data_IF_213714355686
#
_entry.id   IF_213714355686
#
_cell.length_a   1.000
_cell.length_b   1.000
_cell.length_c   1.000
_cell.angle_alpha   90.00
_cell.angle_beta   90.00
_cell.angle_gamma   90.00
#
_symmetry.space_group_name_H-M   'P 1'
#
loop_
_entity.id
_entity.type
_entity.pdbx_description
1 polymer ?
#
# COMPACT_ATOMS: atom_id res chain seq x y z
N UNK A 1 -5.20 -9.94 -7.06
CA UNK A 1 -5.82 -8.57 -7.40
C UNK A 1 -7.09 -8.71 -8.18
N UNK A 2 -8.17 -8.26 -7.78
CA UNK A 2 -9.31 -8.83 -8.67
C UNK A 2 -9.20 -8.41 -10.17
N UNK A 3 -9.85 -9.07 -10.81
CA UNK A 3 -9.38 -8.68 -12.41
C UNK A 3 -10.66 -7.85 -12.88
N UNK A 4 -10.39 -6.46 -13.61
CA UNK A 4 -12.03 -5.54 -14.14
C UNK A 4 -12.89 -6.10 -14.70
N UNK A 5 -12.31 -7.47 -15.55
CA UNK A 5 -13.23 -8.36 -16.06
C UNK A 5 -14.23 -9.04 -15.70
N UNK A 6 -15.02 -8.73 -15.10
CA UNK A 6 -16.43 -9.51 -14.53
C UNK A 6 -16.41 -11.11 -14.78
N UNK A 7 -16.46 -11.90 -13.76
CA UNK A 7 -16.51 -13.12 -14.16
C UNK A 7 -17.72 -14.00 -14.63
N UNK A 8 -18.76 -13.51 -14.34
CA UNK A 8 -20.32 -14.42 -14.72
C UNK A 8 -20.63 -13.31 -16.41
N UNK A 9 -20.63 -14.44 -17.13
CA UNK A 9 -21.18 -14.07 -18.57
C UNK A 9 -22.04 -12.86 -18.54
N UNK A 10 -22.99 -13.51 -18.50
CA UNK A 10 -24.16 -11.75 -18.07
C UNK A 10 -23.34 -10.67 -18.13
N UNK A 11 -22.79 -10.36 -16.87
CA UNK A 11 -21.95 -9.42 -16.34
C UNK A 11 -20.95 -8.88 -17.37
N UNK A 12 -20.20 -9.80 -17.88
CA UNK A 12 -19.01 -9.58 -19.09
C UNK A 12 -19.90 -9.08 -20.00
N UNK A 13 -21.01 -9.52 -20.19
CA UNK A 13 -21.70 -9.19 -22.00
C UNK A 13 -22.30 -7.85 -21.67
N UNK A 14 -22.27 -6.88 -21.05
CA UNK A 14 -22.98 -5.82 -20.47
C UNK A 14 -21.89 -4.88 -20.26
N UNK A 15 -20.88 -5.63 -19.67
CA UNK A 15 -19.44 -4.55 -19.73
C UNK A 15 -18.91 -4.27 -20.93
N UNK A 16 -18.50 -5.57 -21.72
CA UNK A 16 -18.03 -5.15 -22.81
C UNK A 16 -18.85 -4.56 -24.18
N UNK A 17 -20.17 -4.88 -24.18
CA UNK A 17 -21.38 -4.09 -24.61
C UNK A 17 -20.80 -2.32 -24.10
N UNK A 18 -20.62 -2.11 -22.99
CA UNK A 18 -20.64 -0.87 -22.94
C UNK A 18 -19.08 -0.25 -23.84
N UNK A 19 -18.36 -1.16 -23.39
CA UNK A 19 -16.86 -1.37 -23.50
C UNK A 19 -16.15 -0.62 -25.34
N UNK A 20 -17.00 -1.38 -26.06
CA UNK A 20 -17.09 -1.67 -27.40
C UNK A 20 -17.84 -0.31 -28.01
N UNK A 21 -19.21 -0.31 -27.01
CA UNK A 21 -19.73 1.49 -27.79
C UNK A 21 -19.79 2.44 -27.33
N UNK A 22 -18.85 2.26 -25.67
CA UNK A 22 -18.17 3.72 -25.86
C UNK A 22 -16.80 4.42 -26.76
N UNK A 23 -15.82 3.21 -27.04
CA UNK A 23 -14.82 3.38 -27.61
C UNK A 23 -15.35 3.39 -29.49
N UNK A 24 -16.10 2.99 -29.75
CA UNK A 24 -16.75 2.68 -31.02
C UNK A 24 -17.30 4.40 -31.66
N UNK A 25 -17.72 5.31 -30.37
CA UNK A 25 -18.05 6.35 -30.44
C UNK A 25 -17.18 7.44 -30.90
N UNK A 26 -16.13 7.26 -29.69
CA UNK A 26 -14.65 8.30 -30.00
C UNK A 26 -13.66 7.60 -29.57
N UNK A 27 -12.73 6.70 -30.60
CA UNK A 27 -12.06 5.58 -30.71
C UNK A 27 -10.64 6.71 -30.10
N UNK A 28 -10.45 8.02 -30.82
CA UNK A 28 -9.03 8.89 -30.52
C UNK A 28 -9.34 9.70 -29.07
N UNK A 29 -10.54 9.64 -28.70
CA UNK A 29 -10.31 10.19 -26.74
C UNK A 29 -10.05 9.05 -25.75
N UNK A 30 -9.82 7.59 -26.06
CA UNK A 30 -9.27 6.66 -25.58
C UNK A 30 -7.84 6.42 -26.39
N UNK A 31 -7.53 7.05 -27.40
CA UNK A 31 -5.84 7.26 -28.07
C UNK A 31 -5.80 5.37 -28.59
N UNK A 32 -6.81 5.44 -29.03
CA UNK A 32 -7.31 4.33 -29.71
C UNK A 32 -7.64 4.80 -31.66
N UNK A 33 -7.36 4.06 -32.44
CA UNK A 33 -7.56 4.38 -34.02
C UNK A 33 -9.21 3.60 -34.12
N UNK A 34 -9.69 4.05 -35.53
CA UNK A 34 -10.60 3.38 -35.71
C UNK A 34 -10.91 1.88 -36.05
N UNK A 35 -9.63 1.43 -36.68
CA UNK A 35 -9.08 0.24 -36.69
C UNK A 35 -9.22 -0.95 -35.82
N UNK A 36 -8.79 -0.09 -34.42
CA UNK A 36 -8.96 -0.81 -33.10
C UNK A 36 -10.09 -0.90 -32.68
N UNK A 37 -10.90 -0.03 -32.59
CA UNK A 37 -12.85 0.32 -32.68
C UNK A 37 -13.58 -1.27 -33.11
N UNK A 38 -12.79 -1.87 -35.12
CA UNK A 38 -13.48 -2.51 -35.34
C UNK A 38 -13.15 -3.71 -35.13
N UNK A 39 -12.05 -3.24 -34.68
CA UNK A 39 -11.31 -5.15 -34.00
C UNK A 39 -12.03 -5.77 -32.54
N UNK A 40 -12.20 -4.54 -31.94
CA UNK A 40 -12.65 -4.90 -30.85
C UNK A 40 -14.55 -4.92 -30.89
N UNK A 41 -15.08 -4.64 -31.98
CA UNK A 41 -16.33 -4.64 -32.11
C UNK A 41 -16.88 -5.94 -32.78
N UNK A 42 -15.73 -6.54 -33.50
CA UNK A 42 -15.68 -7.73 -34.36
C UNK A 42 -15.52 -8.90 -32.79
N UNK A 43 -14.98 -8.75 -31.91
CA UNK A 43 -14.55 -9.80 -30.86
C UNK A 43 -16.01 -9.72 -30.11
N UNK A 44 -16.90 -8.55 -30.00
CA UNK A 44 -17.86 -8.52 -29.69
C UNK A 44 -19.15 -9.14 -30.07
N UNK A 45 -19.04 -9.34 -31.29
CA UNK A 45 -19.98 -9.55 -32.21
C UNK A 45 -19.85 -11.32 -32.04
N UNK A 46 -18.69 -12.08 -32.34
CA UNK A 46 -18.10 -13.21 -31.93
C UNK A 46 -18.64 -13.90 -30.86
N UNK A 47 -18.26 -12.92 -29.48
CA UNK A 47 -19.13 -13.61 -28.32
C UNK A 47 -20.24 -13.44 -28.16
N UNK A 48 -21.44 -12.08 -28.60
CA UNK A 48 -22.39 -12.15 -28.14
C UNK A 48 -23.29 -13.17 -29.05
N UNK A 49 -22.84 -13.43 -30.50
CA UNK A 49 -23.65 -14.52 -30.94
C UNK A 49 -23.67 -15.81 -30.33
N UNK A 50 -22.77 -16.38 -29.79
CA UNK A 50 -22.31 -17.46 -29.19
C UNK A 50 -23.03 -17.81 -27.74
N UNK A 51 -22.82 -16.42 -26.90
CA UNK A 51 -23.48 -16.03 -26.07
C UNK A 51 -24.95 -16.39 -25.95
N UNK A 52 -25.83 -15.55 -27.27
CA UNK A 52 -27.46 -15.88 -27.16
C UNK A 52 -27.65 -17.32 -27.26
N UNK A 53 -26.83 -18.09 -28.24
CA UNK A 53 -27.47 -19.41 -28.56
C UNK A 53 -27.52 -20.31 -26.84
N UNK A 54 -26.54 -20.11 -26.01
CA UNK A 54 -26.79 -20.76 -24.52
C UNK A 54 -27.56 -20.37 -23.70
N UNK A 55 -28.11 -19.03 -24.12
CA UNK A 55 -29.21 -18.01 -23.45
C UNK A 55 -30.73 -19.34 -23.01
N UNK A 56 -31.07 -19.69 -24.80
CA UNK A 56 -32.10 -20.56 -25.18
C UNK A 56 -32.26 -22.11 -24.73
N UNK A 57 -33.01 -22.73 -23.61
CA UNK A 57 -33.04 -24.00 -23.74
C UNK A 57 -32.56 -24.88 -24.58
N UNK A 58 -33.62 -24.71 -25.54
CA UNK A 58 -33.48 -25.49 -26.78
C UNK A 58 -32.05 -26.15 -27.62
N UNK A 59 -31.28 -24.41 -27.31
CA UNK A 59 -29.60 -24.89 -27.94
C UNK A 59 -29.06 -24.98 -27.23
N UNK A 60 -29.08 -24.52 -26.16
CA UNK A 60 -27.90 -24.41 -24.80
C UNK A 60 -27.48 -26.26 -24.32
N UNK A 61 -26.27 -26.41 -25.58
CA UNK A 61 -25.90 -28.02 -25.97
C UNK A 61 -24.67 -27.87 -25.25
N UNK A 62 -23.80 -28.57 -25.15
CA UNK A 62 -21.94 -29.01 -24.46
C UNK A 62 -21.29 -28.73 -25.87
N UNK A 63 -21.56 -28.76 -27.22
CA UNK A 63 -20.70 -27.48 -27.99
C UNK A 63 -21.07 -26.06 -28.25
N UNK A 64 -22.45 -25.66 -27.44
CA UNK A 64 -22.75 -24.56 -27.61
C UNK A 64 -21.99 -23.34 -26.93
N UNK A 65 -22.37 -24.21 -25.78
CA UNK A 65 -20.80 -24.00 -24.23
C UNK A 65 -19.54 -24.00 -24.44
N UNK A 66 -18.94 -25.13 -25.18
CA UNK A 66 -17.95 -24.51 -25.64
C UNK A 66 -17.27 -23.76 -26.77
N UNK A 67 -18.11 -23.56 -27.56
CA UNK A 67 -18.32 -22.70 -28.71
C UNK A 67 -18.10 -20.90 -27.89
N UNK A 68 -19.05 -20.36 -27.09
CA UNK A 68 -19.43 -19.76 -26.18
C UNK A 68 -18.05 -19.16 -25.35
N UNK A 69 -17.26 -20.41 -24.74
CA UNK A 69 -16.27 -20.11 -23.35
C UNK A 69 -15.20 -19.89 -24.83
N UNK A 70 -14.67 -20.80 -26.00
CA UNK A 70 -13.52 -20.39 -26.70
C UNK A 70 -13.53 -19.11 -27.17
N UNK A 71 -15.04 -18.71 -27.77
CA UNK A 71 -15.05 -17.29 -28.12
C UNK A 71 -14.72 -16.16 -26.76
N UNK A 72 -15.23 -16.57 -25.57
CA UNK A 72 -14.80 -15.54 -24.46
C UNK A 72 -13.54 -15.58 -23.94
N UNK A 73 -12.31 -16.46 -24.53
CA UNK A 73 -11.29 -16.93 -24.14
C UNK A 73 -10.26 -16.10 -25.09
N UNK A 74 -10.98 -15.75 -26.47
CA UNK A 74 -10.95 -14.82 -27.35
C UNK A 74 -10.52 -13.59 -27.26
N UNK A 75 -12.04 -13.06 -27.03
CA UNK A 75 -12.69 -11.72 -27.01
C UNK A 75 -11.61 -11.01 -25.42
N UNK A 76 -11.35 -11.97 -24.44
CA UNK A 76 -10.35 -11.58 -23.32
C UNK A 76 -8.90 -11.30 -24.17
N UNK A 77 -8.58 -12.32 -24.99
CA UNK A 77 -7.18 -12.31 -25.54
C UNK A 77 -6.83 -10.59 -25.62
N UNK A 78 -7.69 -10.46 -26.90
CA UNK A 78 -7.82 -9.19 -27.59
C UNK A 78 -8.42 -8.36 -27.09
N UNK A 79 -8.90 -7.90 -26.10
CA UNK A 79 -9.82 -6.55 -25.36
C UNK A 79 -8.88 -6.01 -24.05
N UNK A 80 -8.23 -7.61 -23.58
CA UNK A 80 -7.19 -6.97 -22.63
C UNK A 80 -5.86 -5.69 -22.88
N UNK A 81 -5.59 -6.28 -23.83
CA UNK A 81 -4.41 -5.47 -24.44
C UNK A 81 -5.15 -3.75 -24.62
N UNK A 82 -5.63 -3.73 -24.96
CA UNK A 82 -6.41 -2.47 -25.51
C UNK A 82 -6.66 -1.75 -24.01
N UNK A 83 -7.77 -2.81 -23.28
CA UNK A 83 -8.04 -2.01 -22.06
C UNK A 83 -7.24 -1.61 -20.89
N UNK A 84 -5.23 -2.32 -21.33
CA UNK A 84 -4.36 -1.69 -20.47
C UNK A 84 -3.91 -0.37 -21.36
N UNK A 85 -3.91 -0.91 -22.05
CA UNK A 85 -3.36 0.85 -23.30
C UNK A 85 -3.89 1.84 -22.68
N UNK A 86 -5.71 1.51 -23.06
CA UNK A 86 -6.06 2.49 -22.13
C UNK A 86 -6.37 3.35 -21.14
N UNK A 87 -6.29 2.11 -19.87
CA UNK A 87 -5.40 2.43 -18.68
C UNK A 87 -4.35 3.28 -18.17
N UNK A 88 -3.33 2.45 -18.96
CA UNK A 88 -2.30 3.26 -18.84
C UNK A 88 -1.37 4.58 -19.29
N UNK A 89 -2.52 4.66 -20.50
CA UNK A 89 -2.31 6.28 -20.94
C UNK A 89 -2.73 7.47 -20.17
N UNK A 90 -1.53 8.46 -19.90
CA UNK A 90 -1.86 9.19 -18.74
C UNK A 90 -2.27 10.67 -20.15
N UNK A 91 -2.65 10.60 -20.68
CA UNK A 91 -3.54 11.30 -21.99
C UNK A 91 -5.08 11.18 -21.71
N UNK A 92 -5.44 9.76 -21.23
CA UNK A 92 -7.25 9.67 -21.33
C UNK A 92 -7.24 10.20 -19.61
N UNK A 93 -8.39 10.91 -19.50
CA UNK A 93 -8.94 10.85 -18.12
C UNK A 93 -9.31 10.02 -17.44
N UNK A 94 -9.19 10.39 -16.14
CA UNK A 94 -9.96 9.33 -15.50
C UNK A 94 -11.23 9.06 -15.56
N UNK A 95 -12.89 10.32 -15.83
CA UNK A 95 -13.41 9.88 -16.39
C UNK A 95 -13.72 9.19 -17.65
N UNK A 96 -13.26 8.90 -18.26
CA UNK A 96 -13.54 8.36 -19.64
C UNK A 96 -12.56 6.52 -19.41
N UNK A 97 -11.53 6.64 -18.22
CA UNK A 97 -11.49 4.94 -17.48
C UNK A 97 -12.52 4.34 -16.98
N UNK A 98 -12.71 5.70 -15.88
CA UNK A 98 -13.88 4.75 -15.48
C UNK A 98 -15.24 4.68 -15.77
N UNK A 99 -15.92 5.18 -17.25
CA UNK A 99 -16.61 5.31 -18.09
C UNK A 99 -16.35 3.74 -18.63
N UNK A 100 -15.40 3.90 -19.01
CA UNK A 100 -14.76 2.18 -19.65
C UNK A 100 -14.90 1.19 -18.57
N UNK A 101 -15.43 1.68 -17.70
CA UNK A 101 -15.51 0.37 -16.10
C UNK A 101 -14.18 -0.03 -15.71
N UNK A 102 -12.64 0.83 -15.99
CA UNK A 102 -11.68 0.22 -15.60
C UNK A 102 -11.49 0.58 -14.81
N UNK A 103 -9.71 0.16 -14.09
CA UNK A 103 -9.89 0.71 -12.45
C UNK A 103 -8.56 1.60 -12.80
N UNK A 104 -9.18 3.02 -11.84
CA UNK A 104 -8.13 3.78 -12.43
C UNK A 104 -6.83 3.48 -11.56
N UNK A 105 -5.42 3.42 -11.68
CA UNK A 105 -4.24 3.73 -11.37
C UNK A 105 -3.83 4.83 -10.17
N UNK A 106 -4.08 4.76 -8.84
CA UNK A 106 -3.86 5.99 -8.25
C UNK A 106 -2.36 6.65 -8.40
N UNK A 107 -2.61 7.62 -8.79
CA UNK A 107 -1.82 8.86 -9.68
C UNK A 107 -0.58 9.42 -8.07
N UNK A 108 -1.15 9.35 -6.84
CA UNK A 108 0.05 9.20 -5.52
C UNK A 108 -0.34 8.24 -4.51
N UNK A 109 0.13 7.57 -3.81
CA UNK A 109 -0.26 7.24 -2.67
C UNK A 109 -0.55 7.88 -1.95
N UNK A 110 -1.40 8.09 -0.79
CA UNK A 110 -1.77 8.58 0.15
C UNK A 110 -0.43 8.60 1.07
N UNK A 111 -0.07 10.00 1.16
CA UNK A 111 1.05 10.16 2.37
C UNK A 111 0.96 9.67 3.65
N UNK A 112 1.74 8.74 4.25
CA UNK A 112 1.73 8.47 5.37
C UNK A 112 1.49 9.51 6.81
N UNK A 113 1.07 10.11 7.45
CA UNK A 113 1.29 11.28 8.29
C UNK A 113 1.98 11.26 9.32
N UNK A 114 2.59 12.05 10.28
CA UNK A 114 3.54 12.34 11.24
C UNK A 114 2.48 11.30 12.36
N UNK A 115 3.22 10.34 13.18
CA UNK A 115 2.50 9.77 14.50
C UNK A 115 2.36 10.34 15.33
N UNK A 116 1.16 10.45 16.26
CA UNK A 116 0.53 11.43 17.13
C UNK A 116 0.91 11.13 18.69
N UNK A 117 1.73 9.37 18.55
CA UNK A 117 1.76 9.10 19.55
C UNK A 117 3.55 8.64 19.69
N UNK A 118 4.05 8.35 21.04
CA UNK A 118 5.58 8.28 21.62
C UNK A 118 5.77 6.81 21.94
N UNK A 119 7.39 6.44 21.95
CA UNK A 119 7.24 5.10 22.46
C UNK A 119 7.61 5.30 24.21
N UNK A 120 6.38 4.88 24.83
CA UNK A 120 7.27 4.96 26.56
C UNK A 120 8.50 4.15 26.68
N UNK A 121 9.80 4.48 26.97
CA UNK A 121 10.89 2.90 27.07
C UNK A 121 10.90 2.85 28.42
N UNK A 122 11.06 2.11 28.54
CA UNK A 122 11.22 1.35 30.46
C UNK A 122 12.64 0.23 30.13
N UNK A 123 13.52 0.54 31.18
CA UNK A 123 14.48 -0.25 31.45
C UNK A 123 14.20 -1.71 32.40
N UNK A 124 14.64 -2.55 31.49
CA UNK A 124 14.59 -3.88 31.51
C UNK A 124 15.18 -5.07 32.33
N UNK A 125 16.40 -4.81 31.95
CA UNK A 125 17.65 -5.04 32.33
C UNK A 125 18.83 -4.46 32.21
N UNK A 126 19.80 -3.95 33.16
CA UNK A 126 21.18 -4.07 32.71
C UNK A 126 22.04 -4.56 33.18
N UNK A 127 23.17 -4.88 32.52
CA UNK A 127 24.43 -6.21 32.63
C UNK A 127 25.59 -4.64 32.54
N UNK A 128 26.52 -5.06 32.63
CA UNK A 128 27.57 -4.53 32.32
C UNK A 128 28.08 -4.13 30.52
N UNK A 129 27.92 -2.76 30.45
CA UNK A 129 28.16 -1.97 29.40
C UNK A 129 26.87 -1.89 28.55
N UNK A 130 25.68 -2.89 28.88
CA UNK A 130 24.78 -3.30 28.50
C UNK A 130 23.05 -3.17 28.92
N UNK A 131 22.27 -1.83 28.22
CA UNK A 131 21.11 -2.06 29.07
C UNK A 131 20.00 -2.48 28.18
N UNK A 132 18.83 -3.15 28.22
CA UNK A 132 17.89 -3.41 27.76
C UNK A 132 16.85 -2.82 28.10
N UNK A 133 15.95 -2.36 26.74
CA UNK A 133 14.85 -1.70 27.17
C UNK A 133 13.73 -2.05 26.59
N UNK A 134 12.77 -2.20 26.72
CA UNK A 134 11.13 -2.12 26.59
C UNK A 134 10.97 -0.90 26.21
N UNK A 135 9.92 -1.00 25.27
CA UNK A 135 8.32 0.28 25.02
C UNK A 135 7.38 -0.36 24.52
N UNK A 136 6.42 0.33 24.79
CA UNK A 136 5.40 0.44 24.22
C UNK A 136 4.79 1.47 23.92
N UNK A 137 3.30 1.83 22.84
CA UNK A 137 3.17 2.86 22.37
C UNK A 137 2.18 3.83 23.80
N UNK A 138 2.17 5.31 23.67
CA UNK A 138 1.71 6.10 24.71
C UNK A 138 0.17 5.84 24.45
N UNK A 139 -0.31 5.14 23.43
CA UNK A 139 -1.80 4.91 23.60
C UNK A 139 -2.22 3.69 23.82
N UNK A 140 -1.15 2.63 23.65
CA UNK A 140 -1.61 1.17 23.87
C UNK A 140 -1.78 0.67 24.98
N UNK A 141 -2.90 0.14 25.66
CA UNK A 141 -3.47 -0.06 27.27
C UNK A 141 -2.46 -1.30 27.28
N UNK A 142 -2.02 -2.40 26.20
CA UNK A 142 -0.87 -3.58 26.19
C UNK A 142 -0.29 -3.80 25.37
N UNK A 143 0.79 -4.52 24.91
CA UNK A 143 1.53 -5.07 23.72
C UNK A 143 3.07 -3.73 23.27
N UNK A 144 3.22 -4.15 22.21
CA UNK A 144 4.39 -3.32 21.78
C UNK A 144 4.59 -3.25 20.13
N UNK A 145 3.22 -3.61 19.96
CA UNK A 145 2.73 -2.56 18.77
C UNK A 145 3.10 -1.34 18.57
N UNK A 146 3.81 -0.98 17.18
CA UNK A 146 3.97 0.45 17.07
C UNK A 146 2.25 0.97 16.46
N UNK A 147 2.45 2.46 16.06
CA UNK A 147 1.29 3.08 15.67
C UNK A 147 1.22 2.34 13.93
N UNK A 148 0.31 2.83 13.36
CA UNK A 148 -0.03 2.39 12.10
C UNK A 148 0.57 3.47 10.98
N UNK A 149 2.00 2.81 10.21
CA UNK A 149 2.85 3.85 9.47
C UNK A 149 4.25 3.57 9.50
N UNK A 150 4.17 3.23 11.18
CA UNK A 150 5.58 3.13 11.83
C UNK A 150 6.78 2.28 11.44
N UNK A 151 7.99 2.35 11.28
CA UNK A 151 8.56 1.23 11.08
C UNK A 151 9.68 0.75 12.27
N UNK A 152 9.74 2.17 12.79
CA UNK A 152 11.21 2.32 13.86
C UNK A 152 10.53 3.28 14.87
N UNK A 153 11.46 2.76 16.13
CA UNK A 153 11.53 4.04 16.84
C UNK A 153 13.13 4.41 17.35
N UNK A 154 13.18 6.03 16.85
CA UNK A 154 14.32 6.67 17.02
C UNK A 154 14.56 6.75 18.53
N UNK A 155 15.97 6.53 19.19
CA UNK A 155 16.38 6.73 20.87
C UNK A 155 17.66 7.36 20.66
N UNK A 156 17.50 8.47 21.06
CA UNK A 156 18.45 9.52 21.58
C UNK A 156 18.81 9.37 23.01
N UNK A 157 20.39 9.65 23.21
CA UNK A 157 20.61 9.58 24.40
C UNK A 157 21.81 11.09 25.13
N UNK A 158 21.43 11.30 26.39
CA UNK A 158 22.51 12.03 27.13
C UNK A 158 23.14 11.44 28.03
N UNK A 159 24.73 11.50 28.21
CA UNK A 159 25.64 10.58 29.46
C UNK A 159 26.25 11.45 30.44
N UNK A 160 25.82 11.68 31.48
CA UNK A 160 25.87 12.85 32.40
C UNK A 160 26.18 12.53 33.71
N UNK A 161 26.47 13.07 34.92
CA UNK A 161 26.17 12.93 36.38
C UNK A 161 25.16 13.08 36.89
N UNK A 162 23.75 13.61 36.35
CA UNK A 162 22.47 13.98 36.54
C UNK A 162 21.33 13.73 35.28
N UNK A 163 20.28 13.46 35.49
CA UNK A 163 19.47 13.40 34.46
C UNK A 163 19.44 14.52 33.38
N UNK A 164 19.30 14.47 32.15
CA UNK A 164 19.14 15.63 31.10
C UNK A 164 17.01 15.71 31.33
N UNK A 165 16.98 17.24 30.67
CA UNK A 165 15.26 16.91 30.59
C UNK A 165 14.50 17.83 29.49
N UNK A 166 16.07 17.71 28.74
CA UNK A 166 15.63 18.49 27.30
C UNK A 166 16.12 17.10 26.28
N UNK A 167 15.35 16.53 25.24
CA UNK A 167 15.92 15.76 24.13
C UNK A 167 16.83 15.78 23.16
N UNK A 168 16.44 17.58 22.58
CA UNK A 168 17.16 18.14 21.58
C UNK A 168 18.70 18.39 21.93
N UNK A 169 19.35 17.94 23.23
CA UNK A 169 20.79 18.21 23.58
C UNK A 169 20.86 16.77 23.81
N UNK A 170 20.08 15.63 23.36
CA UNK A 170 20.72 14.46 23.07
C UNK A 170 21.11 13.72 21.73
N UNK A 171 22.19 12.89 21.81
CA UNK A 171 22.83 12.25 20.55
C UNK A 171 21.96 11.35 20.26
N UNK A 172 21.91 11.11 18.84
CA UNK A 172 21.36 9.36 18.17
C UNK A 172 22.06 8.32 18.63
N UNK A 173 21.11 7.54 18.94
CA UNK A 173 21.86 6.66 20.04
C UNK A 173 21.25 4.94 19.01
N UNK A 174 20.39 5.15 18.93
CA UNK A 174 19.90 3.55 17.70
C UNK A 174 18.63 4.06 17.28
N UNK A 175 18.27 3.48 16.39
CA UNK A 175 17.17 3.11 15.50
C UNK A 175 16.82 1.46 15.92
N UNK A 176 15.46 1.50 16.27
CA UNK A 176 15.26 0.11 16.72
C UNK A 176 13.89 -0.34 16.08
N UNK A 177 13.71 -1.74 15.51
CA UNK A 177 12.21 -1.76 14.80
C UNK A 177 11.48 -2.70 15.78
N UNK A 178 12.01 -3.59 16.97
CA UNK A 178 11.44 -4.44 17.84
C UNK A 178 12.23 -3.70 19.51
N UNK A 179 10.87 -4.49 19.68
CA UNK A 179 11.21 -4.31 21.42
C UNK A 179 11.01 -6.01 21.83
N UNK A 180 12.03 -6.47 23.42
CA UNK A 180 13.17 -5.06 23.71
C UNK A 180 14.32 -5.06 22.65
N UNK A 181 14.82 -3.75 23.13
CA UNK A 181 16.04 -3.46 22.22
C UNK A 181 17.19 -3.46 23.18
N UNK A 182 18.57 -3.12 22.71
CA UNK A 182 19.81 -3.56 23.75
C UNK A 182 20.69 -2.29 23.27
N UNK A 183 20.93 -1.59 24.19
CA UNK A 183 21.79 -0.49 23.88
C UNK A 183 23.47 -0.53 24.56
N UNK A 184 24.51 -0.24 23.60
CA UNK A 184 25.64 -0.88 24.36
C UNK A 184 26.67 1.01 24.49
N UNK A 185 27.49 0.64 25.97
CA UNK A 185 27.83 1.81 26.67
C UNK A 185 29.15 1.43 26.41
N UNK A 186 30.20 2.98 26.13
CA UNK A 186 31.32 2.98 26.37
C UNK A 186 32.02 2.73 27.77
N UNK A 187 33.03 1.64 28.28
CA UNK A 187 33.48 2.24 29.62
C UNK A 187 33.88 3.03 30.67
N UNK A 188 33.97 4.37 29.40
CA UNK A 188 34.13 5.25 30.19
C UNK A 188 33.26 6.74 30.52
N UNK A 189 31.54 5.83 30.60
CA UNK A 189 30.28 6.06 30.69
C UNK A 189 29.68 5.04 31.89
N UNK A 190 30.64 3.90 32.43
CA UNK A 190 30.38 3.46 33.61
C UNK A 190 30.03 3.96 34.73
N UNK A 191 28.87 4.29 35.67
CA UNK A 191 28.84 5.14 36.99
C UNK A 191 27.99 5.94 36.25
N UNK A 192 28.05 6.75 35.52
CA UNK A 192 27.33 8.46 34.88
C UNK A 192 25.83 7.83 34.36
N UNK A 193 25.10 8.55 34.72
CA UNK A 193 23.73 8.32 34.47
C UNK A 193 23.35 8.46 32.67
N UNK A 194 22.12 7.65 32.14
CA UNK A 194 21.85 7.86 30.53
C UNK A 194 20.41 8.12 31.15
N UNK A 195 20.25 9.12 30.20
CA UNK A 195 19.03 9.45 30.31
C UNK A 195 18.66 9.86 28.58
N UNK A 196 17.57 8.96 28.45
CA UNK A 196 16.78 8.15 26.72
C UNK A 196 15.71 8.96 26.57
N UNK A 197 15.54 9.15 25.32
CA UNK A 197 13.93 9.51 24.99
C UNK A 197 13.73 8.66 23.73
N UNK A 198 12.70 8.69 23.16
CA UNK A 198 12.43 7.54 22.30
C UNK A 198 11.21 8.65 21.34
N UNK A 199 10.81 8.41 19.65
CA UNK A 199 9.98 9.12 18.92
C UNK A 199 9.67 8.23 18.20
N UNK A 200 8.85 7.79 17.83
CA UNK A 200 8.54 7.04 16.52
C UNK A 200 9.15 7.49 15.06
N UNK A 201 9.34 7.05 13.81
CA UNK A 201 9.43 7.07 12.84
C UNK A 201 8.68 6.65 11.48
N UNK A 202 8.19 7.34 10.91
CA UNK A 202 7.79 6.13 9.14
C UNK A 202 8.70 5.83 8.43
N UNK A 203 8.28 5.18 7.28
CA UNK A 203 9.02 4.50 6.01
C UNK A 203 9.36 5.57 5.41
N UNK A 204 8.30 6.37 4.65
CA UNK A 204 8.17 7.94 3.66
C UNK A 204 6.71 8.58 4.66
N UNK A 205 6.45 9.90 4.00
CA UNK A 205 5.90 10.62 3.85
C UNK A 205 5.90 11.89 2.94
N UNK A 206 5.49 12.81 3.24
CA UNK A 206 4.86 13.69 2.11
C UNK A 206 6.29 14.29 1.38
N UNK A 207 6.58 14.14 0.24
CA UNK A 207 7.56 14.68 -0.50
C UNK A 207 9.18 14.03 -0.22
N UNK A 208 8.61 12.39 0.05
CA UNK A 208 9.57 11.62 0.35
C UNK A 208 10.01 11.69 1.41
N UNK A 209 9.70 12.65 2.56
CA UNK A 209 10.38 12.75 4.09
C UNK A 209 9.60 11.83 4.89
N UNK A 210 10.71 11.05 5.71
CA UNK A 210 10.53 10.63 7.15
C UNK A 210 10.12 11.33 7.81
N UNK A 211 8.70 11.19 8.16
CA UNK A 211 7.86 11.67 9.53
C UNK A 211 8.09 11.33 10.90
N UNK A 212 8.56 12.10 11.50
CA UNK A 212 8.52 11.59 13.09
C UNK A 212 7.50 12.34 13.85
N UNK A 213 7.09 11.26 15.00
CA UNK A 213 6.16 11.78 15.97
C UNK A 213 6.82 12.50 17.10
N UNK A 214 6.30 12.87 18.31
CA UNK A 214 6.85 13.65 19.36
C UNK A 214 7.75 12.48 20.21
N UNK A 215 8.40 13.68 20.94
CA UNK A 215 9.29 13.02 21.86
C UNK A 215 8.62 12.12 22.95
N UNK A 216 9.01 10.77 23.79
CA UNK A 216 8.30 10.39 24.70
C UNK A 216 9.02 11.32 25.88
N UNK A 217 8.66 10.83 27.42
CA UNK A 217 9.18 11.64 28.47
C UNK A 217 10.47 10.22 28.64
N UNK A 218 11.64 11.32 29.47
CA UNK A 218 12.79 10.74 29.56
C UNK A 218 12.87 9.72 30.17
N UNK A 219 13.54 8.20 29.92
CA UNK A 219 13.92 7.44 30.89
C UNK A 219 15.18 7.57 31.41
N UNK A 220 15.53 7.32 32.64
CA UNK A 220 17.24 7.38 33.14
C UNK A 220 16.99 6.54 33.91
N UNK A 221 18.92 6.28 33.90
CA UNK A 221 19.28 5.17 34.99
C UNK A 221 20.96 5.18 34.54
N UNK A 222 21.04 4.59 36.12
CA UNK A 222 22.49 4.39 36.11
C UNK A 222 23.24 3.36 35.17
N UNK A 223 24.67 3.63 34.14
CA UNK A 223 25.19 2.77 33.40
C UNK A 223 26.28 1.77 34.73
N UNK A 224 26.08 0.69 34.19
CA UNK A 224 26.92 -0.36 35.01
C UNK A 224 27.89 -1.08 33.95
#
# INVERSE_FOLDING_TARGET
MASYLPQADSSFNSWFQNFKTLINATPTDYGLVAGDATAINGQWTAWNSAYQVTLVPATRTSPAIAAKDVARANAESIIRPYAMQVRNNSAVSDSLKVGLGLTIVPTSGTPVPPPTTFPNASLRLATPLVSTLTYQDSDATSGKAKPYGCVGVELVATVGTSPAVDPDVALPKAIVTKSPCRLRWEPSQVGKVATIWGRYLTRSGPGGEVQRGPWSAPTSFTII
#
